data_IF_916731120106
#
_entry.id   IF_916731120106
#
_cell.length_a   1.000
_cell.length_b   1.000
_cell.length_c   1.000
_cell.angle_alpha   90.00
_cell.angle_beta   90.00
_cell.angle_gamma   90.00
#
_symmetry.space_group_name_H-M   'P 1'
#
loop_
_entity.id
_entity.type
_entity.pdbx_description
1 polymer ?
#
# COMPACT_ATOMS: atom_id res chain seq x y z
N UNK A 1 -12.95 -1.94 1.54
CA UNK A 1 -12.71 -2.96 0.70
C UNK A 1 -11.63 -4.22 1.42
N UNK A 2 -12.02 -4.94 2.18
CA UNK A 2 -10.94 -5.79 2.22
C UNK A 2 -10.18 -6.30 0.90
N UNK A 3 -8.74 -6.74 1.25
CA UNK A 3 -8.13 -7.77 0.59
C UNK A 3 -8.64 -9.08 0.24
N UNK A 4 -9.39 -9.09 -0.27
CA UNK A 4 -9.96 -10.58 -0.30
C UNK A 4 -10.04 -10.74 -2.27
N UNK A 5 -9.74 -10.14 -3.40
CA UNK A 5 -9.45 -10.36 -4.28
C UNK A 5 -8.36 -9.46 -4.97
N UNK A 6 -7.58 -10.13 -5.87
CA UNK A 6 -6.78 -9.71 -6.99
C UNK A 6 -7.04 -8.05 -7.65
N UNK A 7 -6.43 -7.69 -7.67
CA UNK A 7 -6.32 -6.23 -8.05
C UNK A 7 -7.12 -6.35 -9.27
N UNK A 8 -8.17 -5.66 -10.20
CA UNK A 8 -8.57 -5.65 -11.37
C UNK A 8 -7.91 -4.49 -12.00
N UNK A 9 -7.62 -3.17 -11.25
CA UNK A 9 -6.98 -1.84 -11.81
C UNK A 9 -6.00 -1.69 -11.30
N UNK A 10 -5.18 -1.53 -11.93
CA UNK A 10 -3.82 -0.33 -11.82
C UNK A 10 -3.31 0.65 -12.53
N UNK A 11 -3.36 1.98 -11.89
CA UNK A 11 -3.31 3.47 -12.27
C UNK A 11 -4.22 3.20 -13.62
N UNK A 12 -5.79 3.18 -13.27
CA UNK A 12 -6.21 2.94 -14.09
C UNK A 12 -6.67 2.28 -15.02
N UNK A 13 -5.31 1.61 -15.46
CA UNK A 13 -5.56 0.41 -16.34
C UNK A 13 -5.89 -1.39 -15.95
N UNK A 14 -6.86 -1.63 -16.70
CA UNK A 14 -7.14 -2.63 -16.18
C UNK A 14 -6.21 -3.80 -16.37
N UNK A 15 -5.59 -4.83 -15.45
CA UNK A 15 -5.36 -6.04 -14.87
C UNK A 15 -5.46 -7.19 -15.60
N UNK A 16 -4.24 -7.37 -16.62
CA UNK A 16 -5.04 -8.97 -17.16
C UNK A 16 -3.71 -9.92 -16.64
N UNK A 17 -4.16 -11.66 -16.51
CA UNK A 17 -2.45 -12.22 -16.25
C UNK A 17 -2.17 -12.77 -17.25
N UNK A 18 -1.12 -12.88 -17.97
CA UNK A 18 -0.31 -12.89 -18.60
C UNK A 18 0.37 -14.58 -18.67
N UNK A 19 0.45 -15.41 -19.49
CA UNK A 19 0.94 -17.09 -19.52
C UNK A 19 1.87 -16.86 -20.49
N UNK A 20 2.95 -18.03 -20.34
CA UNK A 20 4.14 -18.40 -21.39
C UNK A 20 3.20 -18.40 -22.62
N UNK A 21 3.83 -18.38 -23.60
CA UNK A 21 3.51 -18.51 -24.96
C UNK A 21 2.51 -17.67 -25.79
N UNK A 22 1.60 -16.48 -24.67
CA UNK A 22 0.76 -15.65 -25.06
C UNK A 22 1.22 -14.33 -25.46
N UNK A 23 0.97 -13.61 -26.87
CA UNK A 23 0.87 -12.68 -27.38
C UNK A 23 1.02 -11.54 -26.34
N UNK A 24 1.19 -10.27 -26.13
CA UNK A 24 1.01 -9.00 -25.62
C UNK A 24 0.12 -8.16 -26.63
N UNK A 25 -1.39 -8.33 -26.29
CA UNK A 25 -2.07 -7.54 -27.32
C UNK A 25 -2.51 -5.95 -27.19
N UNK A 26 -2.12 -5.50 -25.48
CA UNK A 26 -2.18 -4.06 -25.95
C UNK A 26 -1.29 -4.14 -24.58
N UNK A 27 -0.03 -3.74 -24.97
CA UNK A 27 1.41 -3.57 -24.06
C UNK A 27 0.90 -2.22 -22.94
N UNK A 28 0.84 -1.38 -24.01
CA UNK A 28 1.04 0.15 -23.44
C UNK A 28 -0.58 0.80 -22.72
N UNK A 29 -1.92 0.31 -22.65
CA UNK A 29 -2.80 0.11 -22.16
C UNK A 29 -3.77 -0.74 -21.15
N UNK A 30 -2.80 -1.85 -21.13
CA UNK A 30 -2.92 -3.04 -19.99
C UNK A 30 -2.03 -3.08 -19.01
N UNK A 31 -2.34 -3.07 -17.38
CA UNK A 31 -1.47 -4.15 -16.29
C UNK A 31 -1.29 -5.24 -16.90
N UNK A 32 -0.26 -5.49 -16.87
CA UNK A 32 0.42 -6.94 -17.39
C UNK A 32 0.40 -8.02 -15.98
N UNK A 33 -0.05 -8.91 -15.37
CA UNK A 33 0.05 -9.42 -14.05
C UNK A 33 0.74 -10.84 -14.01
N UNK A 34 1.75 -11.00 -13.77
CA UNK A 34 2.57 -12.15 -13.96
C UNK A 34 2.85 -12.49 -12.13
N UNK A 35 2.33 -13.80 -12.08
CA UNK A 35 1.80 -14.63 -11.22
C UNK A 35 2.21 -16.15 -10.81
N UNK A 36 2.70 -16.67 -10.42
CA UNK A 36 2.96 -18.44 -10.42
C UNK A 36 1.78 -18.97 -10.14
N UNK A 37 1.29 -19.90 -10.65
CA UNK A 37 0.06 -20.84 -10.31
C UNK A 37 0.60 -22.05 -9.75
N UNK A 38 -0.52 -22.70 -9.24
CA UNK A 38 0.29 -23.70 -8.10
C UNK A 38 0.41 -24.91 -9.23
N UNK A 39 0.24 -25.43 -9.85
CA UNK A 39 0.33 -26.40 -11.04
C UNK A 39 1.84 -25.90 -11.56
N UNK A 40 2.01 -24.86 -12.19
CA UNK A 40 3.37 -24.32 -12.77
C UNK A 40 4.51 -24.82 -11.88
N UNK A 41 4.10 -24.86 -10.35
CA UNK A 41 4.76 -24.30 -9.32
C UNK A 41 5.22 -25.96 -9.12
N UNK A 42 4.21 -27.09 -8.91
CA UNK A 42 4.26 -28.06 -9.05
C UNK A 42 5.38 -28.76 -10.21
N UNK A 43 4.57 -28.15 -11.33
CA UNK A 43 5.85 -28.72 -12.40
C UNK A 43 6.92 -28.16 -12.63
N UNK A 44 7.66 -27.83 -12.00
CA UNK A 44 8.89 -27.17 -11.41
C UNK A 44 9.34 -25.33 -11.75
N UNK A 45 8.42 -25.04 -12.47
CA UNK A 45 8.28 -23.35 -13.07
C UNK A 45 9.24 -22.76 -11.09
N UNK A 46 9.78 -21.54 -11.74
CA UNK A 46 10.06 -20.07 -10.79
C UNK A 46 9.52 -19.27 -11.43
N UNK A 47 9.10 -18.57 -10.88
CA UNK A 47 8.53 -17.12 -11.06
C UNK A 47 9.60 -16.18 -12.26
N UNK A 48 10.98 -16.39 -11.96
CA UNK A 48 12.01 -15.56 -12.79
C UNK A 48 11.87 -16.50 -14.21
N UNK A 49 11.05 -17.95 -14.38
CA UNK A 49 11.36 -18.40 -15.21
C UNK A 49 10.15 -17.92 -15.86
N UNK A 50 8.77 -17.53 -15.30
CA UNK A 50 7.77 -16.88 -16.07
C UNK A 50 8.43 -15.62 -16.78
N UNK A 51 8.64 -15.02 -15.85
CA UNK A 51 9.60 -13.60 -16.39
C UNK A 51 10.43 -13.95 -17.59
N UNK A 52 11.30 -14.77 -17.33
CA UNK A 52 11.73 -15.07 -19.03
C UNK A 52 11.26 -15.26 -20.32
N UNK A 53 9.93 -15.83 -19.79
CA UNK A 53 8.97 -16.33 -20.87
C UNK A 53 8.25 -14.99 -21.51
N UNK A 54 8.17 -14.07 -20.36
CA UNK A 54 7.70 -12.85 -20.62
C UNK A 54 8.13 -11.91 -21.67
N UNK A 55 9.70 -11.65 -20.85
CA UNK A 55 10.71 -10.96 -22.22
C UNK A 55 11.32 -11.26 -23.31
N UNK A 56 10.76 -12.84 -23.48
CA UNK A 56 11.23 -12.95 -25.07
C UNK A 56 9.70 -12.94 -25.56
N UNK A 57 8.49 -12.11 -25.30
CA UNK A 57 7.56 -11.71 -26.23
C UNK A 57 7.91 -10.98 -26.57
N UNK A 58 7.36 -10.70 -28.39
CA UNK A 58 7.28 -9.46 -29.01
C UNK A 58 6.81 -8.05 -28.53
N UNK A 59 7.11 -6.74 -28.49
CA UNK A 59 6.43 -5.91 -27.62
C UNK A 59 6.81 -6.06 -26.35
N UNK A 60 7.59 -6.37 -25.63
CA UNK A 60 7.50 -6.64 -24.44
C UNK A 60 8.37 -5.38 -23.72
N UNK A 61 9.08 -4.20 -24.22
CA UNK A 61 9.28 -3.17 -24.21
C UNK A 61 8.61 -2.10 -23.88
N UNK A 62 6.98 -2.02 -24.77
CA UNK A 62 5.55 -1.99 -24.82
C UNK A 62 5.45 -1.29 -22.97
N UNK A 63 5.48 -2.54 -22.51
CA UNK A 63 4.84 -2.60 -21.49
C UNK A 63 4.76 -1.16 -20.13
N UNK A 64 3.68 -1.16 -20.23
CA UNK A 64 3.94 0.53 -19.25
C UNK A 64 3.37 0.07 -17.73
N UNK A 65 2.64 -0.98 -17.65
CA UNK A 65 2.41 -1.65 -16.05
C UNK A 65 2.76 -3.07 -15.86
N UNK A 66 3.17 -2.86 -14.98
CA UNK A 66 3.65 -4.60 -14.38
C UNK A 66 2.71 -4.77 -12.46
N UNK A 67 2.23 -5.71 -12.69
CA UNK A 67 2.00 -6.30 -11.48
C UNK A 67 2.29 -7.56 -11.32
N UNK A 68 3.21 -7.90 -9.99
CA UNK A 68 3.71 -9.11 -9.60
C UNK A 68 2.86 -9.75 -8.58
N UNK A 69 2.09 -11.09 -8.85
CA UNK A 69 1.09 -11.60 -8.27
C UNK A 69 2.24 -12.84 -7.54
N UNK A 70 1.26 -13.62 -6.91
CA UNK A 70 2.29 -14.47 -6.33
C UNK A 70 3.66 -15.14 -6.89
N UNK A 71 4.84 -14.79 -6.39
CA UNK A 71 5.94 -15.72 -6.46
C UNK A 71 6.50 -16.88 -5.84
N UNK A 72 5.86 -16.87 -4.56
CA UNK A 72 6.40 -18.22 -3.72
C UNK A 72 5.64 -19.89 -4.34
N UNK A 73 7.00 -21.08 -4.44
CA UNK A 73 6.62 -21.83 -4.79
C UNK A 73 5.18 -22.93 -4.12
N UNK A 74 5.44 -22.52 -2.69
CA UNK A 74 4.35 -22.96 -2.39
C UNK A 74 4.20 -22.21 -0.76
N UNK A 75 2.75 -22.15 -1.11
CA UNK A 75 1.87 -21.36 0.71
C UNK A 75 2.74 -21.59 1.96
N UNK A 76 3.09 -22.30 2.09
CA UNK A 76 3.72 -22.71 3.30
C UNK A 76 5.23 -22.47 3.33
N UNK A 77 6.04 -22.33 2.72
CA UNK A 77 7.63 -22.43 2.63
C UNK A 77 8.29 -21.39 2.35
N UNK A 78 7.83 -20.29 2.08
CA UNK A 78 8.42 -18.68 1.39
C UNK A 78 9.76 -17.90 2.62
N UNK A 79 10.12 -18.20 2.30
CA UNK A 79 12.23 -17.25 2.56
C UNK A 79 12.07 -15.75 2.15
N UNK A 80 12.93 -15.22 2.73
CA UNK A 80 13.94 -13.95 2.11
C UNK A 80 14.21 -14.49 0.68
N UNK A 81 14.66 -15.48 0.42
CA UNK A 81 15.86 -15.58 -0.45
C UNK A 81 14.69 -15.21 -2.10
N UNK A 82 13.62 -16.00 -1.58
CA UNK A 82 12.56 -15.48 -2.81
C UNK A 82 11.93 -14.19 -3.22
N UNK A 83 11.68 -13.27 -2.36
CA UNK A 83 11.50 -12.28 -2.75
C UNK A 83 13.13 -11.35 -3.58
N UNK A 84 14.18 -11.88 -2.82
CA UNK A 84 15.45 -11.32 -3.54
C UNK A 84 15.60 -11.38 -4.76
N UNK A 85 15.62 -13.22 -5.35
CA UNK A 85 15.67 -13.27 -6.42
C UNK A 85 14.39 -12.95 -7.19
N UNK A 86 13.02 -12.40 -7.14
CA UNK A 86 12.56 -11.87 -7.85
C UNK A 86 12.70 -10.51 -8.10
N UNK A 87 13.44 -9.84 -7.64
CA UNK A 87 13.63 -8.29 -7.18
C UNK A 87 14.97 -8.04 -8.42
N UNK A 88 15.88 -9.17 -8.24
CA UNK A 88 16.90 -9.25 -9.26
C UNK A 88 16.64 -9.07 -10.24
N UNK A 89 15.79 -10.35 -10.41
CA UNK A 89 15.42 -10.82 -12.18
C UNK A 89 14.53 -9.04 -12.73
N UNK A 90 14.12 -8.58 -11.88
CA UNK A 90 13.36 -7.58 -12.22
C UNK A 90 14.32 -6.37 -12.44
N UNK A 91 15.29 -5.87 -11.82
CA UNK A 91 16.54 -5.16 -12.39
C UNK A 91 17.07 -5.61 -13.05
N UNK A 92 17.96 -6.95 -13.68
CA UNK A 92 18.51 -7.47 -14.79
C UNK A 92 17.03 -6.89 -15.88
N UNK A 93 16.02 -7.07 -15.63
CA UNK A 93 14.95 -6.99 -16.96
C UNK A 93 14.92 -5.70 -17.27
N UNK A 94 15.76 -4.77 -16.15
CA UNK A 94 15.41 -3.24 -16.70
C UNK A 94 15.63 -2.58 -18.37
N UNK A 95 16.74 -3.18 -18.95
CA UNK A 95 16.73 -2.59 -19.89
C UNK A 95 15.47 -3.72 -21.39
N UNK A 96 15.16 -4.59 -20.48
CA UNK A 96 13.84 -5.10 -21.88
C UNK A 96 12.31 -4.17 -21.46
N UNK A 97 12.61 -3.95 -20.30
CA UNK A 97 10.72 -3.09 -19.47
C UNK A 97 11.35 -2.05 -19.47
N UNK A 98 12.05 -0.92 -20.68
CA UNK A 98 11.97 0.35 -20.38
C UNK A 98 10.82 1.09 -20.49
N UNK A 99 9.63 0.52 -20.84
CA UNK A 99 8.39 1.42 -21.00
C UNK A 99 7.78 1.40 -19.64
N UNK A 100 8.27 0.72 -18.25
CA UNK A 100 7.32 0.49 -17.45
C UNK A 100 7.37 1.82 -16.66
N UNK A 101 6.34 2.08 -16.32
CA UNK A 101 6.02 3.61 -15.17
C UNK A 101 5.03 2.97 -14.22
N UNK A 102 4.66 2.04 -14.11
CA UNK A 102 3.58 1.83 -12.44
C UNK A 102 4.19 0.08 -12.85
N UNK A 103 4.29 -0.07 -11.50
CA UNK A 103 5.16 -1.48 -10.72
C UNK A 103 4.25 -1.87 -9.78
N UNK A 104 3.31 -3.17 -9.16
CA UNK A 104 3.16 -3.18 -8.22
C UNK A 104 3.75 -4.65 -7.71
N UNK A 105 3.92 -4.86 -6.26
CA UNK A 105 4.59 -5.90 -6.40
C UNK A 105 3.19 -6.44 -5.00
N UNK A 106 3.23 -7.64 -5.21
CA UNK A 106 2.77 -8.43 -3.90
C UNK A 106 1.34 -8.69 -4.10
N UNK A 107 0.33 -8.91 -5.26
CA UNK A 107 -0.56 -8.84 -5.36
C UNK A 107 -1.01 -10.28 -5.19
N UNK A 108 -1.23 -10.68 -3.87
CA UNK A 108 -1.24 -11.91 -3.40
C UNK A 108 -3.00 -11.68 -2.16
N UNK A 109 -3.58 -12.76 -2.56
CA UNK A 109 -4.81 -12.60 -1.86
C UNK A 109 -4.73 -13.53 -0.44
N UNK A 110 -5.76 -13.38 0.59
CA UNK A 110 -5.29 -14.71 1.90
C UNK A 110 -5.29 -15.88 1.67
N UNK A 111 -6.19 -16.32 0.74
CA UNK A 111 -5.83 -17.56 0.19
C UNK A 111 -4.23 -18.39 -0.74
N UNK A 112 -3.77 -17.71 -1.10
CA UNK A 112 -2.29 -17.72 -1.68
C UNK A 112 -1.32 -17.39 -0.68
N UNK A 113 -1.50 -16.30 0.53
CA UNK A 113 -0.58 -15.88 1.62
C UNK A 113 -0.88 -14.50 2.37
N UNK A 114 -0.86 -14.88 3.77
CA UNK A 114 -1.37 -13.80 4.45
C UNK A 114 -0.85 -12.38 4.43
N UNK A 115 -1.33 -11.38 4.45
CA UNK A 115 -0.27 -10.38 3.98
C UNK A 115 0.72 -10.15 5.27
N UNK A 116 1.08 -9.92 6.30
CA UNK A 116 1.90 -10.40 7.31
C UNK A 116 2.83 -11.64 6.63
N UNK A 117 2.45 -12.62 6.06
CA UNK A 117 3.91 -13.58 5.71
C UNK A 117 4.39 -12.60 4.57
N UNK A 118 3.84 -12.20 3.30
CA UNK A 118 4.40 -11.78 2.23
C UNK A 118 5.72 -11.14 2.29
N UNK A 119 7.00 -11.79 1.71
CA UNK A 119 8.02 -11.93 2.18
C UNK A 119 8.61 -10.32 0.98
N UNK A 120 8.87 -9.73 1.71
CA UNK A 120 9.98 -8.59 0.66
C UNK A 120 11.22 -8.28 1.00
N UNK A 121 11.85 -7.46 0.49
CA UNK A 121 13.27 -6.93 0.24
C UNK A 121 13.69 -5.67 0.64
N UNK A 122 14.70 -5.49 0.18
CA UNK A 122 15.32 -4.01 0.03
C UNK A 122 15.32 -3.68 -1.84
N UNK A 123 13.88 -2.80 -2.15
CA UNK A 123 13.64 -2.65 -3.01
C UNK A 123 14.24 -1.19 -4.15
N UNK A 124 15.70 -0.95 -2.97
CA UNK A 124 16.42 0.02 -3.79
C UNK A 124 16.96 0.14 -5.05
N UNK A 125 17.06 -1.22 -4.97
CA UNK A 125 18.03 -1.61 -6.96
C UNK A 125 17.36 -1.51 -7.63
N UNK A 126 15.47 -1.78 -7.23
CA UNK A 126 14.77 -2.15 -8.14
C UNK A 126 14.50 -0.53 -8.69
N UNK A 127 14.19 0.44 -7.77
CA UNK A 127 14.21 2.02 -7.80
C UNK A 127 15.29 2.44 -9.12
N UNK A 128 16.29 2.33 -8.51
CA UNK A 128 17.44 2.73 -9.36
C UNK A 128 17.34 2.67 -10.55
N UNK A 129 17.20 0.87 -10.86
CA UNK A 129 16.92 0.50 -12.15
C UNK A 129 15.59 0.83 -12.96
N UNK A 130 14.82 1.11 -12.30
CA UNK A 130 13.72 1.97 -13.40
C UNK A 130 13.12 3.44 -12.96
N UNK A 131 14.24 4.25 -13.98
CA UNK A 131 14.37 5.82 -13.03
C UNK A 131 13.04 6.49 -13.99
N UNK A 132 12.39 5.75 -14.92
CA UNK A 132 11.18 6.28 -15.49
C UNK A 132 9.48 5.87 -14.78
N UNK A 133 10.12 5.37 -13.56
CA UNK A 133 9.04 4.49 -12.81
C UNK A 133 8.36 6.27 -12.14
N UNK A 134 7.07 5.51 -12.21
CA UNK A 134 5.63 7.02 -11.67
C UNK A 134 4.98 6.89 -10.36
N UNK A 135 4.54 5.43 -10.42
CA UNK A 135 3.88 4.54 -9.52
C UNK A 135 4.28 3.06 -8.94
N UNK A 136 4.52 3.29 -7.99
CA UNK A 136 5.02 2.04 -7.27
C UNK A 136 4.09 1.42 -6.01
N UNK A 137 4.05 0.29 -6.09
CA UNK A 137 2.80 -0.67 -5.01
C UNK A 137 3.43 -1.40 -4.63
N UNK A 138 3.29 -1.89 -2.71
CA UNK A 138 3.79 -2.57 -2.22
C UNK A 138 3.04 -3.17 -1.34
N UNK A 139 3.06 -4.38 -1.19
CA UNK A 139 1.90 -5.35 -0.20
C UNK A 139 2.89 -6.43 0.28
N UNK A 140 2.77 -6.35 1.53
CA UNK A 140 3.90 -6.87 2.73
C UNK A 140 4.87 -6.65 3.01
N UNK A 141 4.94 -5.96 4.08
CA UNK A 141 5.68 -5.32 5.32
C UNK A 141 7.21 -6.45 5.65
N UNK A 142 7.10 -7.65 5.48
CA UNK A 142 8.19 -8.47 6.78
C UNK A 142 9.47 -8.38 5.44
N UNK A 143 10.26 -7.68 5.87
CA UNK A 143 11.69 -7.63 5.05
C UNK A 143 12.39 -6.55 4.45
N UNK A 144 10.69 -5.51 3.95
CA UNK A 144 10.59 -4.67 3.48
C UNK A 144 11.60 -3.37 3.87
N UNK A 145 12.75 -2.65 3.08
CA UNK A 145 13.62 -1.68 3.16
C UNK A 145 13.28 -0.88 1.51
N UNK A 146 13.67 -0.06 1.63
CA UNK A 146 13.72 1.34 0.83
C UNK A 146 15.15 1.59 0.65
N UNK A 147 16.17 0.90 1.32
CA UNK A 147 17.53 1.09 0.99
C UNK A 147 18.11 2.15 2.08
N UNK A 148 17.54 2.43 3.37
CA UNK A 148 17.86 3.43 4.41
C UNK A 148 16.98 4.57 3.82
N UNK A 149 17.37 5.08 2.31
CA UNK A 149 16.67 6.44 2.41
C UNK A 149 16.03 5.92 1.07
N UNK A 150 14.56 6.28 0.81
CA UNK A 150 13.50 6.39 -0.57
C UNK A 150 14.04 7.22 -1.25
N UNK A 151 14.78 7.10 -2.65
CA UNK A 151 15.28 8.11 -3.56
C UNK A 151 14.71 7.51 -5.12
N UNK A 152 13.86 8.42 -5.42
CA UNK A 152 13.20 8.54 -7.12
C UNK A 152 12.72 9.68 -7.47
N UNK A 153 13.21 10.38 -8.21
CA UNK A 153 13.19 11.93 -9.09
C UNK A 153 11.46 11.92 -9.55
N UNK A 154 10.97 10.62 -10.27
CA UNK A 154 10.26 10.53 -11.13
C UNK A 154 8.46 10.19 -10.22
N UNK A 155 8.76 9.75 -9.24
CA UNK A 155 8.08 8.68 -8.62
C UNK A 155 7.09 9.76 -7.90
N UNK A 156 5.72 9.35 -8.57
CA UNK A 156 4.62 10.67 -8.05
C UNK A 156 3.32 9.54 -7.58
N UNK A 157 3.62 8.13 -6.75
CA UNK A 157 2.49 7.52 -6.81
C UNK A 157 3.23 6.53 -5.14
N UNK A 158 3.30 6.33 -4.15
CA UNK A 158 3.96 5.34 -3.33
C UNK A 158 3.04 4.59 -2.48
N UNK A 159 2.53 3.45 -2.56
CA UNK A 159 1.66 2.63 -1.67
C UNK A 159 2.17 1.14 -1.39
N UNK A 160 2.20 1.40 0.01
CA UNK A 160 2.68 0.45 1.00
C UNK A 160 1.40 -0.51 2.16
N UNK A 161 0.80 -1.50 1.85
CA UNK A 161 -0.21 -2.54 1.94
C UNK A 161 0.81 -3.37 2.94
N UNK A 162 0.40 -3.42 4.60
CA UNK A 162 0.79 -4.10 5.58
C UNK A 162 -0.24 -4.49 6.31
N UNK A 163 -0.29 -5.66 7.30
CA UNK A 163 -0.79 -6.02 8.35
C UNK A 163 -0.17 -5.75 9.44
N UNK A 164 1.23 -5.36 9.56
CA UNK A 164 2.10 -4.88 10.33
C UNK A 164 3.47 -4.09 9.56
N UNK A 165 3.87 -2.75 9.76
CA UNK A 165 4.83 -2.06 9.18
C UNK A 165 5.76 -1.91 10.69
N UNK A 166 7.76 -1.81 10.04
CA UNK A 166 8.38 -2.13 10.77
C UNK A 166 8.28 -0.06 10.52
N UNK A 167 8.50 0.70 11.51
CA UNK A 167 9.19 2.17 11.86
C UNK A 167 10.48 2.51 10.94
N UNK A 168 10.84 1.64 10.71
CA UNK A 168 12.22 2.15 9.76
C UNK A 168 11.77 2.07 8.22
N UNK A 169 11.11 1.81 7.66
CA UNK A 169 10.06 2.08 6.37
C UNK A 169 9.70 3.51 6.56
N UNK A 170 8.44 3.84 7.18
CA UNK A 170 8.28 5.18 7.53
C UNK A 170 9.65 6.05 7.64
N UNK A 171 10.52 6.02 8.82
CA UNK A 171 12.12 6.42 8.73
C UNK A 171 12.71 6.83 7.24
N UNK A 172 12.95 5.49 6.56
CA UNK A 172 13.26 5.40 5.35
C UNK A 172 12.26 6.79 4.39
N UNK A 173 11.18 6.57 4.52
CA UNK A 173 10.36 7.40 3.41
C UNK A 173 10.27 9.12 3.87
N UNK A 174 10.65 9.28 5.16
CA UNK A 174 10.64 10.61 5.65
C UNK A 174 11.80 11.28 5.64
N UNK A 175 12.89 10.32 6.07
CA UNK A 175 14.24 10.67 5.39
C UNK A 175 14.67 10.87 3.65
N UNK A 176 14.11 10.68 3.05
CA UNK A 176 13.96 10.42 1.90
C UNK A 176 13.79 11.65 0.78
N UNK A 177 13.68 11.10 -0.91
CA UNK A 177 14.51 12.44 -1.48
C UNK A 177 13.22 11.73 -2.77
N UNK A 178 11.78 11.96 -2.85
CA UNK A 178 10.80 12.15 -3.39
C UNK A 178 9.92 13.37 -3.98
N UNK A 179 10.93 14.31 -5.07
CA UNK A 179 10.18 15.32 -5.40
C UNK A 179 8.76 15.56 -5.91
N UNK A 180 8.57 14.30 -7.01
CA UNK A 180 7.41 14.76 -7.77
C UNK A 180 6.27 13.95 -7.03
N UNK A 181 6.78 12.98 -5.94
CA UNK A 181 5.48 12.73 -4.63
C UNK A 181 4.24 13.22 -4.96
N UNK A 182 3.17 13.16 -5.21
CA UNK A 182 1.73 13.83 -4.95
C UNK A 182 1.02 12.43 -4.32
N UNK A 183 1.32 11.24 -4.19
CA UNK A 183 0.36 10.70 -3.48
C UNK A 183 1.31 9.47 -2.45
N UNK A 184 0.86 9.73 -0.97
CA UNK A 184 1.25 8.23 -0.40
C UNK A 184 0.15 7.57 0.03
N UNK A 185 0.17 6.32 0.20
CA UNK A 185 -0.10 5.36 1.19
C UNK A 185 0.45 4.71 1.69
N UNK A 186 0.11 4.75 3.42
CA UNK A 186 0.95 3.59 3.92
C UNK A 186 -0.03 2.97 5.46
N UNK A 187 -0.26 1.70 5.19
CA UNK A 187 -0.85 0.72 6.18
C UNK A 187 0.10 0.48 7.25
N UNK A 188 0.11 1.15 7.93
CA UNK A 188 0.85 0.82 9.43
C UNK A 188 0.35 -0.53 10.58
N UNK A 189 -0.45 -0.72 10.07
CA UNK A 189 -1.22 -1.88 10.72
C UNK A 189 -1.33 -1.94 12.59
N UNK A 190 -1.03 -3.22 12.90
CA UNK A 190 -1.50 -3.42 14.40
C UNK A 190 0.01 -3.76 14.87
N UNK A 191 -0.13 -3.93 15.79
CA UNK A 191 1.79 -4.58 16.87
C UNK A 191 1.68 -5.95 17.00
N UNK A 192 0.32 -6.55 17.60
CA UNK A 192 -0.15 -8.10 17.16
C UNK A 192 0.07 -8.38 15.65
N UNK A 193 0.23 -7.81 14.94
CA UNK A 193 0.71 -8.05 13.61
C UNK A 193 2.12 -7.98 13.13
N UNK A 194 2.94 -6.97 14.06
CA UNK A 194 4.12 -6.77 13.92
C UNK A 194 4.59 -5.31 13.25
N UNK A 195 3.68 -4.68 13.51
CA UNK A 195 3.91 -3.17 13.58
C UNK A 195 4.87 -2.48 14.65
N UNK A 196 5.47 -1.73 14.26
CA UNK A 196 6.63 -0.73 15.44
C UNK A 196 6.50 0.49 15.06
N UNK A 197 5.09 1.12 14.03
CA UNK A 197 5.23 2.44 14.01
C UNK A 197 4.41 3.35 15.15
N UNK A 198 5.23 4.37 15.34
CA UNK A 198 4.58 5.27 16.57
C UNK A 198 4.25 6.47 15.51
N UNK A 199 3.84 7.32 16.34
CA UNK A 199 3.34 8.72 15.86
C UNK A 199 4.10 9.42 16.00
N UNK A 200 5.40 9.28 16.42
CA UNK A 200 6.72 9.51 16.52
C UNK A 200 7.21 9.28 15.21
N UNK A 201 7.50 8.50 14.53
CA UNK A 201 7.92 7.91 13.11
C UNK A 201 7.16 8.64 11.84
N UNK A 202 6.02 8.97 12.33
CA UNK A 202 4.60 9.55 11.41
C UNK A 202 4.64 11.16 11.40
N UNK A 203 5.11 11.69 12.65
CA UNK A 203 5.66 13.42 12.94
C UNK A 203 6.13 13.73 11.77
N UNK A 204 7.53 13.42 11.09
CA UNK A 204 8.26 14.03 9.90
C UNK A 204 7.03 14.19 9.19
N UNK A 205 6.35 13.24 8.50
CA UNK A 205 5.48 13.90 7.56
C UNK A 205 4.28 14.99 7.86
N UNK A 206 3.63 14.87 8.67
CA UNK A 206 2.39 15.97 8.61
C UNK A 206 3.34 17.00 9.63
N UNK A 207 4.74 16.63 9.60
CA UNK A 207 4.95 18.61 10.66
C UNK A 207 6.49 19.12 9.51
N UNK A 208 7.17 18.24 8.64
CA UNK A 208 8.12 18.84 8.18
C UNK A 208 7.78 18.34 6.73
N UNK A 209 7.06 17.12 6.38
CA UNK A 209 6.91 16.70 4.78
C UNK A 209 7.89 17.20 3.74
N UNK A 210 8.55 16.57 3.77
CA UNK A 210 10.09 15.69 2.73
C UNK A 210 9.35 16.10 0.97
N UNK A 211 7.49 15.92 1.08
CA UNK A 211 7.30 15.95 -0.20
C UNK A 211 6.77 17.10 -0.31
N UNK A 212 7.45 18.19 -1.24
CA UNK A 212 6.64 19.58 -2.25
C UNK A 212 5.34 19.49 -2.36
N UNK A 213 4.97 18.28 -3.47
CA UNK A 213 3.96 17.57 -3.83
C UNK A 213 3.03 16.97 -3.65
N UNK A 214 3.09 16.70 -2.15
CA UNK A 214 2.06 15.66 -2.11
C UNK A 214 0.84 16.81 -2.03
N UNK A 215 -0.13 15.77 -2.38
CA UNK A 215 -1.87 16.28 -2.37
C UNK A 215 -2.69 15.42 -1.78
N UNK A 216 -2.62 14.03 -1.74
CA UNK A 216 -2.88 13.10 -1.33
C UNK A 216 -2.32 11.83 -0.25
N UNK A 217 -2.85 12.01 1.35
CA UNK A 217 -2.10 10.94 2.21
C UNK A 217 -3.20 10.23 2.58
N UNK A 218 -2.83 9.06 2.56
CA UNK A 218 -3.51 8.19 3.08
C UNK A 218 -3.18 7.07 4.41
N UNK A 219 -2.92 6.97 5.47
CA UNK A 219 -2.55 6.44 6.93
C UNK A 219 -3.42 5.59 7.11
N UNK A 220 -3.15 4.33 6.01
CA UNK A 220 -4.89 3.59 6.28
C UNK A 220 -4.11 2.09 7.29
N UNK A 221 -5.64 1.44 7.62
CA UNK A 221 -4.99 0.32 8.49
C UNK A 221 -4.44 -0.41 9.71
N UNK A 222 -4.59 1.26 10.42
CA UNK A 222 -3.87 1.54 11.43
C UNK A 222 -4.60 1.60 13.01
N UNK A 223 -3.77 0.90 13.58
CA UNK A 223 -4.56 0.49 15.24
C UNK A 223 -4.07 1.96 16.04
N UNK A 224 -2.89 2.48 15.50
CA UNK A 224 -2.98 4.31 16.44
C UNK A 224 -4.20 5.42 15.46
N UNK A 225 -5.15 5.17 14.87
CA UNK A 225 -6.10 6.44 14.14
C UNK A 225 -6.03 7.19 14.97
N UNK A 226 -6.49 7.90 16.14
CA UNK A 226 -7.42 8.58 16.73
C UNK A 226 -6.11 9.26 17.12
N UNK A 227 -4.50 8.65 16.98
CA UNK A 227 -2.90 9.79 17.60
C UNK A 227 -2.74 9.86 16.38
N UNK A 228 -3.15 9.86 14.82
CA UNK A 228 -2.71 10.07 13.80
C UNK A 228 -3.68 11.24 13.43
N UNK A 229 -5.01 11.21 14.04
CA UNK A 229 -5.95 12.13 13.49
C UNK A 229 -5.79 13.38 14.36
N UNK A 230 -5.60 13.10 15.37
CA UNK A 230 -4.94 14.69 16.78
C UNK A 230 -3.78 15.15 16.20
N UNK A 231 -2.82 14.26 15.80
CA UNK A 231 -1.26 15.22 14.90
C UNK A 231 -1.96 15.41 13.81
N UNK A 232 -2.69 15.26 13.15
CA UNK A 232 -2.92 15.61 11.50
C UNK A 232 -3.97 16.77 11.49
N UNK A 233 -4.57 16.84 13.04
CA UNK A 233 -5.63 18.30 13.15
C UNK A 233 -4.41 19.36 13.35
N UNK A 234 -3.37 19.73 13.60
CA UNK A 234 -2.23 20.10 13.91
C UNK A 234 -0.82 20.36 13.11
N UNK A 235 -1.43 19.21 12.05
CA UNK A 235 -0.55 19.62 10.64
C UNK A 235 -0.33 20.27 9.67
N UNK A 236 0.87 21.17 9.54
CA UNK A 236 0.66 21.84 8.82
C UNK A 236 0.72 21.40 6.97
N UNK A 237 0.71 19.80 7.08
CA UNK A 237 0.49 19.15 5.70
C UNK A 237 -0.70 19.62 5.56
N UNK A 238 -1.70 19.30 6.41
CA UNK A 238 -3.04 19.64 6.18
C UNK A 238 -3.81 20.60 5.47
N UNK A 239 -2.75 21.88 5.76
CA UNK A 239 -3.12 23.08 4.66
C UNK A 239 -2.86 22.85 3.19
N UNK A 240 -1.85 21.49 2.68
CA UNK A 240 -1.15 21.04 1.24
C UNK A 240 -1.91 20.06 0.92
N UNK A 241 -2.63 19.52 1.71
CA UNK A 241 -3.48 17.94 1.11
C UNK A 241 -4.62 18.38 0.30
N UNK A 242 -5.32 18.02 -0.70
CA UNK A 242 -6.76 17.58 -0.85
C UNK A 242 -7.32 16.61 -0.49
N UNK A 243 -6.64 15.38 -0.55
CA UNK A 243 -7.33 14.25 0.20
C UNK A 243 -6.68 13.67 1.44
N UNK A 244 -7.41 13.27 2.48
CA UNK A 244 -6.90 12.68 3.58
C UNK A 244 -7.21 11.39 3.58
N UNK A 245 -6.96 10.03 3.80
CA UNK A 245 -7.56 8.84 4.07
C UNK A 245 -7.04 8.01 5.25
N UNK A 246 -7.81 8.11 6.43
CA UNK A 246 -7.56 7.32 7.50
C UNK A 246 -8.78 5.91 7.52
N UNK A 247 -8.84 5.49 6.32
CA UNK A 247 -9.74 4.32 6.32
C UNK A 247 -9.12 3.25 7.15
N UNK A 248 -9.75 2.03 7.22
CA UNK A 248 -9.37 0.45 7.73
C UNK A 248 -9.10 0.80 9.02
N UNK A 249 -8.99 1.93 9.75
CA UNK A 249 -8.02 1.69 10.89
C UNK A 249 -9.47 1.72 11.88
N UNK A 250 -8.83 2.17 13.11
CA UNK A 250 -9.51 2.33 14.78
C UNK A 250 -10.20 3.87 14.74
N UNK A 251 -10.39 4.28 13.75
CA UNK A 251 -10.97 6.00 14.68
C UNK A 251 -11.92 5.90 15.08
N UNK A 252 -12.16 6.80 16.10
CA UNK A 252 -13.34 6.72 16.99
C UNK A 252 -13.75 8.51 16.89
N UNK A 253 -15.12 9.03 17.40
CA UNK A 253 -15.33 10.24 17.67
C UNK A 253 -14.06 10.82 18.37
N UNK A 254 -13.60 10.25 19.35
CA UNK A 254 -12.43 10.80 19.79
C UNK A 254 -11.34 12.10 18.87
N UNK A 255 -10.83 11.13 17.97
CA UNK A 255 -9.77 11.15 16.81
C UNK A 255 -10.73 12.36 15.81
N UNK A 256 -11.80 12.00 15.48
CA UNK A 256 -12.36 12.46 14.25
C UNK A 256 -13.01 14.13 15.08
N UNK A 257 -13.39 14.42 16.34
CA UNK A 257 -13.72 15.15 17.20
C UNK A 257 -12.24 16.11 16.94
N UNK A 258 -10.89 15.89 16.95
CA UNK A 258 -9.91 16.43 16.83
C UNK A 258 -9.39 16.88 15.24
N UNK A 259 -9.82 16.00 14.57
CA UNK A 259 -10.18 17.02 12.94
C UNK A 259 -11.01 17.66 13.05
N UNK A 260 -12.23 17.98 13.40
CA UNK A 260 -13.35 18.54 13.33
C UNK A 260 -12.95 20.15 14.07
N UNK A 261 -12.17 20.45 15.03
CA UNK A 261 -11.70 21.45 15.54
C UNK A 261 -10.26 21.88 14.71
N UNK A 262 -9.99 21.53 13.90
CA UNK A 262 -9.10 21.50 13.05
C UNK A 262 -9.52 22.96 12.05
N UNK A 263 -9.25 24.19 12.09
CA UNK A 263 -9.59 25.19 10.84
C UNK A 263 -9.23 24.37 9.21
N UNK A 264 -7.82 23.74 8.88
CA UNK A 264 -7.63 23.78 7.99
C UNK A 264 -8.20 22.06 7.67
N UNK A 265 -8.80 21.57 8.21
CA UNK A 265 -9.98 20.50 7.33
C UNK A 265 -10.88 20.82 6.46
N UNK A 266 -11.35 22.32 6.66
CA UNK A 266 -12.02 22.70 5.66
C UNK A 266 -11.43 23.28 4.62
N UNK A 267 -10.03 23.09 3.97
CA UNK A 267 -9.30 23.54 2.38
C UNK A 267 -9.27 22.14 2.19
N UNK A 268 -9.59 20.54 2.88
CA UNK A 268 -9.06 19.41 1.66
C UNK A 268 -10.53 19.73 0.93
N UNK A 269 -10.49 18.76 -0.29
CA UNK A 269 -11.51 18.73 -1.10
C UNK A 269 -12.11 17.10 -0.54
N UNK A 270 -11.48 15.90 -0.07
CA UNK A 270 -12.08 15.04 0.63
C UNK A 270 -11.29 14.63 1.89
N UNK A 271 -12.16 13.42 2.50
CA UNK A 271 -11.95 13.20 3.91
C UNK A 271 -12.38 11.75 3.88
N UNK A 272 -11.78 10.49 3.72
CA UNK A 272 -11.98 9.01 3.40
C UNK A 272 -11.46 8.64 4.94
N UNK A 273 -12.78 8.08 5.98
CA UNK A 273 -12.88 6.87 6.87
C UNK A 273 -13.35 6.09 6.87
N UNK A 274 -13.70 5.82 5.86
CA UNK A 274 -14.47 4.32 5.06
C UNK A 274 -13.99 2.71 6.39
N UNK A 275 -14.40 2.04 7.49
CA UNK A 275 -13.99 1.48 8.45
C UNK A 275 -13.61 1.79 9.32
N UNK A 276 -14.43 2.96 10.11
CA UNK A 276 -14.80 3.65 11.34
C UNK A 276 -15.00 3.23 12.24
N UNK A 277 -15.18 3.67 13.26
CA UNK A 277 -15.60 3.61 14.81
C UNK A 277 -16.27 4.76 15.36
N UNK A 278 -16.22 5.71 14.50
CA UNK A 278 -17.27 6.99 14.96
C UNK A 278 -18.67 6.34 15.02
N UNK A 279 -19.59 7.30 15.67
CA UNK A 279 -20.56 7.44 15.99
C UNK A 279 -21.30 8.62 14.69
N UNK A 280 -22.91 7.47 14.49
CA UNK A 280 -23.74 8.15 13.32
C UNK A 280 -23.71 10.05 13.63
N UNK A 281 -23.53 10.34 14.83
CA UNK A 281 -23.43 11.89 15.36
C UNK A 281 -22.28 12.85 14.66
N UNK A 282 -21.16 12.13 14.98
CA UNK A 282 -19.71 12.58 14.46
C UNK A 282 -19.50 12.09 13.23
N UNK A 283 -20.19 11.52 12.56
CA UNK A 283 -20.33 11.38 11.05
C UNK A 283 -21.21 12.40 10.24
N UNK A 284 -22.33 12.57 11.08
CA UNK A 284 -23.07 14.38 10.39
C UNK A 284 -22.34 15.43 10.74
N UNK A 285 -22.11 15.39 11.76
CA UNK A 285 -20.61 16.43 11.96
C UNK A 285 -20.00 16.55 11.06
N UNK A 286 -19.12 15.94 10.49
CA UNK A 286 -17.76 15.28 9.57
C UNK A 286 -18.50 16.00 8.22
N UNK A 287 -19.59 15.48 7.98
CA UNK A 287 -20.16 15.86 6.81
C UNK A 287 -20.63 17.65 6.30
N UNK A 288 -20.65 17.80 7.68
CA UNK A 288 -21.73 19.45 7.24
C UNK A 288 -20.37 20.16 7.25
N UNK A 289 -19.16 19.82 7.09
CA UNK A 289 -17.60 20.55 6.98
C UNK A 289 -17.63 21.38 5.67
N UNK A 290 -18.26 21.04 4.60
CA UNK A 290 -18.41 21.73 3.14
C UNK A 290 -17.26 20.86 1.94
N UNK A 291 -16.55 19.95 2.97
CA UNK A 291 -15.79 18.78 1.90
C UNK A 291 -16.50 17.60 1.61
N UNK A 292 -16.31 16.78 0.74
CA UNK A 292 -16.69 15.32 0.48
C UNK A 292 -15.87 14.26 1.63
N UNK A 293 -16.69 13.86 2.28
CA UNK A 293 -16.79 13.28 3.49
C UNK A 293 -16.74 11.60 3.36
N UNK A 294 -16.51 10.46 2.72
CA UNK A 294 -16.54 9.11 2.75
C UNK A 294 -16.30 8.23 3.96
N UNK A 295 -17.80 7.65 4.51
CA UNK A 295 -17.86 7.20 5.66
C UNK A 295 -18.45 5.93 5.82
N UNK A 296 -18.38 5.26 4.96
CA UNK A 296 -18.85 3.53 4.73
C UNK A 296 -18.22 2.69 5.22
N UNK A 297 -19.13 1.55 5.55
CA UNK A 297 -18.45 0.51 6.24
C UNK A 297 -18.41 0.74 8.24
N UNK A 298 -19.04 1.39 8.95
CA UNK A 298 -19.40 2.03 10.27
C UNK A 298 -19.32 0.23 10.91
N UNK A 299 -18.23 0.59 11.51
CA UNK A 299 -18.31 -0.92 12.82
C UNK A 299 -18.34 -0.31 14.39
N UNK A 300 -18.59 -1.41 15.17
CA UNK A 300 -19.04 -1.23 15.81
C UNK A 300 -17.88 -1.89 17.30
N UNK A 301 -17.42 -1.36 18.72
CA UNK A 301 -16.48 -1.87 19.37
C UNK A 301 -17.16 -3.48 19.87
N UNK A 302 -15.93 -4.32 19.73
CA UNK A 302 -16.22 -5.77 20.12
C UNK A 302 -16.38 -5.28 21.65
N UNK A 303 -17.48 -6.14 22.41
CA UNK A 303 -18.25 -6.08 23.49
C UNK A 303 -18.50 -7.69 23.84
N UNK A 304 -17.49 -8.04 24.98
CA UNK A 304 -17.50 -9.57 25.15
C UNK A 304 -18.03 -9.28 26.91
N UNK A 305 -18.66 -9.89 27.55
CA UNK A 305 -18.93 -9.52 28.81
C UNK A 305 -19.15 -8.40 29.26
N UNK A 306 -20.07 -7.29 28.58
CA UNK A 306 -20.67 -6.12 29.16
C UNK A 306 -18.99 -5.06 28.96
N UNK A 307 -17.32 -5.77 28.55
CA UNK A 307 -16.74 -5.01 28.52
C UNK A 307 -16.06 -4.70 26.80
N UNK A 308 -15.52 -3.65 26.92
CA UNK A 308 -15.06 -3.34 25.30
C UNK A 308 -13.49 -3.65 25.38
N UNK A 309 -13.67 -5.17 24.42
CA UNK A 309 -12.37 -5.84 24.38
C UNK A 309 -11.73 -5.11 22.78
N UNK A 310 -12.02 -3.92 22.52
CA UNK A 310 -11.02 -3.38 21.56
C UNK A 310 -11.75 -2.54 20.01
N UNK A 311 -10.88 -1.78 19.41
CA UNK A 311 -11.17 -1.25 18.22
C UNK A 311 -10.24 -2.16 17.16
N UNK A 312 -10.54 -2.49 16.41
CA UNK A 312 -9.92 -3.55 15.47
C UNK A 312 -9.54 -2.85 13.91
N UNK A 313 -8.38 -2.68 13.37
CA UNK A 313 -8.21 -2.57 11.76
C UNK A 313 -8.51 -3.92 11.19
N UNK A 314 -9.07 -3.49 9.75
CA UNK A 314 -9.74 -4.36 8.55
C UNK A 314 -9.15 -5.17 8.48
N UNK A 315 -8.11 -5.66 8.59
CA UNK A 315 -6.84 -6.45 8.39
C UNK A 315 -6.99 -7.87 9.75
N UNK A 316 -7.29 -7.14 11.08
CA UNK A 316 -7.37 -8.05 12.21
C UNK A 316 -8.11 -8.75 12.24
N UNK A 317 -9.73 -8.76 11.63
CA UNK A 317 -10.97 -9.23 11.51
C UNK A 317 -10.89 -10.52 10.62
N UNK A 318 -9.79 -10.84 9.62
CA UNK A 318 -9.88 -12.23 9.00
C UNK A 318 -9.25 -13.42 10.03
N UNK A 319 -8.82 -13.10 11.19
CA UNK A 319 -8.49 -14.05 12.12
C UNK A 319 -8.79 -14.17 13.74
N UNK A 320 -9.92 -13.53 13.64
CA UNK A 320 -10.68 -13.32 14.75
C UNK A 320 -11.84 -14.91 14.59
N UNK A 321 -11.41 -15.83 15.15
CA UNK A 321 -12.52 -16.99 14.97
C UNK A 321 -13.73 -16.52 16.09
N UNK A 322 -14.73 -16.65 14.81
CA UNK A 322 -16.14 -16.54 15.44
C UNK A 322 -16.70 -17.71 16.30
#
# INVERSE_FOLDING_TARGET
MMIDRHMTHLDGKPVENWYPGKPLHSPATLAYRLRLEAEEAKAGMHWVDKLACLLDTPAVTQISALVVGNWLPEPETGTYEDARLMLEALVVASDRLRGLTTLFLGDMIPAECAITAIPQSDVSALLQAYPGLRWLGLRGGHGLSLGNTLHHEGLNALTIQSGGLAARVVQEITAGHAPALEHLEIWTGAAERGSTVTIDDLAPIFFRCPFPRLRSLAIRNSAISDEIAFAMAHAPLLEQLSVLDLSLGTLSDIGAAALIESPAIHQLQKLIINHHFCSPGVVAELQQLGIVVEADDAQEEDIHNNRVDGRFIATLQQYVPV
#
